data_IF_421859650006
#
_entry.id   IF_421859650006
#
_cell.length_a   1.000
_cell.length_b   1.000
_cell.length_c   1.000
_cell.angle_alpha   90.00
_cell.angle_beta   90.00
_cell.angle_gamma   90.00
#
_symmetry.space_group_name_H-M   'P 1'
#
loop_
_entity.id
_entity.type
_entity.pdbx_description
1 polymer ?
#
# COMPACT_ATOMS: atom_id res chain seq x y z
N UNK A 1 -24.53 8.52 -18.46
CA UNK A 1 -24.48 9.48 -17.17
C UNK A 1 -23.04 10.03 -16.98
N UNK A 2 -21.94 9.57 -17.90
CA UNK A 2 -20.74 9.52 -17.53
C UNK A 2 -19.76 10.66 -17.09
N UNK A 3 -20.31 11.94 -18.15
CA UNK A 3 -19.81 13.13 -17.79
C UNK A 3 -19.99 13.89 -16.22
N UNK A 4 -20.69 14.07 -15.36
CA UNK A 4 -20.65 14.27 -14.26
C UNK A 4 -19.74 14.04 -13.31
N UNK A 5 -19.48 12.01 -13.39
CA UNK A 5 -18.70 11.20 -12.38
C UNK A 5 -17.06 11.87 -13.20
N UNK A 6 -16.89 12.26 -14.84
CA UNK A 6 -15.54 12.42 -14.80
C UNK A 6 -15.04 14.23 -14.20
N UNK A 7 -16.28 14.83 -14.89
CA UNK A 7 -15.97 16.55 -13.86
C UNK A 7 -15.95 16.13 -12.33
N UNK A 8 -16.50 15.51 -11.58
CA UNK A 8 -16.47 15.46 -10.33
C UNK A 8 -14.47 14.74 -9.71
N UNK A 9 -14.55 13.60 -10.12
CA UNK A 9 -13.17 13.46 -10.44
C UNK A 9 -11.82 14.80 -10.49
N UNK A 10 -11.89 15.12 -11.58
CA UNK A 10 -10.95 16.40 -11.86
C UNK A 10 -11.21 17.21 -10.88
N UNK A 11 -12.75 17.49 -9.96
CA UNK A 11 -12.31 18.88 -9.72
C UNK A 11 -12.27 18.48 -8.07
N UNK A 12 -12.07 17.11 -7.53
CA UNK A 12 -11.70 16.35 -6.34
C UNK A 12 -10.38 16.31 -6.51
N UNK A 13 -9.84 16.11 -7.70
CA UNK A 13 -7.91 16.37 -7.14
C UNK A 13 -7.39 17.51 -7.56
N UNK A 14 -8.52 18.81 -7.99
CA UNK A 14 -7.97 19.91 -7.63
C UNK A 14 -7.64 20.78 -6.55
N UNK A 15 -8.81 20.34 -5.73
CA UNK A 15 -8.84 20.82 -4.53
C UNK A 15 -7.97 20.08 -3.44
N UNK A 16 -7.55 18.89 -3.70
CA UNK A 16 -6.37 17.70 -2.96
C UNK A 16 -5.45 18.52 -3.13
N UNK A 17 -4.60 19.11 -4.13
CA UNK A 17 -3.71 19.95 -4.44
C UNK A 17 -3.37 21.52 -3.80
N UNK A 18 -4.88 21.97 -3.77
CA UNK A 18 -4.78 23.33 -3.22
C UNK A 18 -4.81 23.43 -1.39
N UNK A 19 -5.31 22.10 -0.93
CA UNK A 19 -5.35 21.96 0.16
C UNK A 19 -4.39 21.59 0.64
N UNK A 20 -3.20 20.73 0.56
CA UNK A 20 -2.14 20.12 1.17
C UNK A 20 -1.16 20.77 0.70
N UNK A 21 -0.98 22.03 -0.39
CA UNK A 21 0.26 22.26 -1.05
C UNK A 21 0.92 21.36 -1.53
N UNK A 22 0.52 20.32 -2.23
CA UNK A 22 1.61 18.84 -3.01
C UNK A 22 1.09 19.76 -4.56
N UNK A 23 2.58 19.21 -4.64
CA UNK A 23 3.02 19.66 -6.35
C UNK A 23 2.51 18.28 -6.96
N UNK A 24 1.94 17.92 -8.15
CA UNK A 24 1.43 17.08 -8.42
C UNK A 24 2.60 16.72 -9.42
N UNK A 25 3.56 15.34 -9.39
CA UNK A 25 4.38 14.85 -9.61
C UNK A 25 4.13 13.76 -11.44
N UNK A 26 3.45 14.45 -12.18
CA UNK A 26 3.15 13.81 -13.80
C UNK A 26 4.47 13.18 -13.77
N UNK A 27 5.44 12.82 -13.95
CA UNK A 27 6.76 12.67 -13.85
C UNK A 27 6.42 11.16 -13.82
N UNK A 28 6.15 11.01 -12.27
CA UNK A 28 6.23 9.81 -11.92
C UNK A 28 4.84 8.46 -12.07
N UNK A 29 3.99 8.80 -12.54
CA UNK A 29 3.04 8.45 -12.87
C UNK A 29 3.08 7.36 -13.88
N UNK A 30 2.69 6.34 -13.45
CA UNK A 30 3.07 5.06 -14.53
C UNK A 30 4.40 4.72 -14.32
N UNK A 31 5.21 5.18 -13.27
CA UNK A 31 6.46 4.51 -13.59
C UNK A 31 6.42 3.74 -12.16
N UNK A 32 7.01 2.21 -12.01
CA UNK A 32 7.24 1.13 -11.34
C UNK A 32 8.32 1.91 -10.55
N UNK A 33 8.26 0.98 -8.68
CA UNK A 33 8.99 1.67 -7.63
C UNK A 33 8.50 0.20 -6.90
N UNK A 34 10.10 0.42 -5.97
CA UNK A 34 9.47 -0.52 -4.72
C UNK A 34 10.01 0.05 -3.57
N UNK A 35 8.74 -0.26 -2.46
CA UNK A 35 8.55 0.48 -1.14
C UNK A 35 9.07 -0.94 -0.36
N UNK A 36 10.11 -0.12 0.30
CA UNK A 36 10.43 -0.69 1.59
C UNK A 36 9.66 -0.56 2.72
N UNK A 37 9.12 -1.86 3.68
CA UNK A 37 8.91 -1.30 4.69
C UNK A 37 8.91 -2.13 5.87
N UNK A 38 9.15 -1.82 6.93
CA UNK A 38 9.32 -2.56 8.30
C UNK A 38 7.97 -3.22 8.71
N UNK A 39 8.37 -4.72 9.17
CA UNK A 39 6.98 -5.09 9.22
C UNK A 39 6.94 -5.73 10.91
N UNK A 40 6.36 -5.87 11.99
CA UNK A 40 6.12 -6.38 12.78
C UNK A 40 5.55 -7.98 12.90
N UNK A 41 6.38 -9.11 13.15
CA UNK A 41 5.24 -10.51 13.35
C UNK A 41 4.46 -10.36 14.59
N UNK A 42 2.98 -10.28 14.45
CA UNK A 42 2.34 -10.47 15.83
C UNK A 42 1.52 -11.48 15.72
N UNK A 43 2.03 -12.73 14.70
CA UNK A 43 1.17 -14.23 14.82
C UNK A 43 1.66 -15.04 13.79
N UNK A 44 1.64 -16.40 14.36
CA UNK A 44 2.29 -17.80 13.15
C UNK A 44 1.39 -18.69 13.16
N UNK A 45 1.28 -19.51 12.40
CA UNK A 45 0.19 -20.75 11.99
C UNK A 45 1.51 -21.31 11.34
N UNK A 46 1.70 -22.74 11.63
CA UNK A 46 2.62 -23.68 10.85
C UNK A 46 1.43 -24.78 10.80
N UNK A 47 1.23 -25.24 9.17
CA UNK A 47 0.84 -26.46 9.01
C UNK A 47 1.38 -27.35 8.19
N UNK A 48 1.09 -28.35 7.51
CA UNK A 48 1.52 -29.02 6.72
C UNK A 48 2.30 -28.44 5.08
N UNK A 49 1.42 -27.38 5.04
CA UNK A 49 1.99 -26.96 4.06
C UNK A 49 2.84 -25.93 3.86
N UNK A 50 3.04 -25.11 5.08
CA UNK A 50 4.00 -24.21 5.47
C UNK A 50 3.61 -23.24 6.59
N UNK A 51 4.06 -21.89 6.94
CA UNK A 51 4.41 -21.18 7.99
C UNK A 51 3.82 -20.00 7.34
N UNK A 52 2.34 -19.41 7.73
CA UNK A 52 1.62 -18.25 7.55
C UNK A 52 1.98 -17.27 8.68
N UNK A 53 2.15 -16.30 8.36
CA UNK A 53 2.66 -14.93 9.42
C UNK A 53 1.42 -13.91 9.62
N UNK A 54 1.19 -13.35 10.41
CA UNK A 54 0.16 -12.09 10.63
C UNK A 54 1.20 -10.98 10.98
N UNK A 55 1.73 -9.79 10.10
CA UNK A 55 2.33 -9.01 10.20
C UNK A 55 1.18 -7.78 10.76
N UNK A 56 1.84 -6.72 11.30
CA UNK A 56 1.50 -5.60 11.39
C UNK A 56 2.88 -4.41 10.76
N UNK A 57 2.55 -3.61 9.66
CA UNK A 57 3.17 -2.55 9.03
C UNK A 57 3.16 -1.60 9.67
N UNK A 58 4.26 -0.53 9.67
CA UNK A 58 4.31 0.74 10.95
C UNK A 58 3.46 2.18 9.94
N UNK A 59 2.52 1.44 8.99
CA UNK A 59 1.71 2.62 8.76
C UNK A 59 0.35 1.89 9.18
N UNK A 60 0.02 1.01 10.34
CA UNK A 60 -0.85 0.33 10.77
C UNK A 60 -1.80 -0.58 10.22
N UNK A 61 -1.29 -1.17 9.17
CA UNK A 61 -1.92 -2.36 8.46
C UNK A 61 -1.76 -3.64 9.20
N UNK A 62 -3.24 -4.60 9.26
CA UNK A 62 -2.47 -5.76 9.43
C UNK A 62 -3.00 -7.00 8.87
N UNK A 63 -2.19 -7.58 8.60
CA UNK A 63 -2.57 -8.99 7.33
C UNK A 63 -1.89 -10.04 7.24
N UNK A 64 -2.27 -11.13 6.92
CA UNK A 64 -1.89 -12.65 7.23
C UNK A 64 -0.74 -12.78 5.35
N UNK A 65 0.32 -13.18 5.47
CA UNK A 65 0.80 -13.24 4.38
C UNK A 65 1.93 -14.19 4.38
N UNK A 66 2.45 -15.30 3.42
CA UNK A 66 3.29 -16.24 3.75
C UNK A 66 4.49 -16.33 3.54
N UNK A 67 5.32 -16.95 4.71
CA UNK A 67 6.61 -16.70 4.53
C UNK A 67 7.24 -17.52 3.70
N UNK A 68 7.76 -17.09 2.36
CA UNK A 68 8.68 -17.67 1.55
C UNK A 68 10.21 -17.89 1.97
N UNK A 69 10.07 -19.15 2.64
CA UNK A 69 11.87 -18.73 2.92
C UNK A 69 12.78 -18.13 3.34
N UNK A 70 12.27 -17.18 3.93
CA UNK A 70 13.42 -16.33 4.69
C UNK A 70 14.55 -17.03 5.51
N UNK A 71 15.65 -17.52 5.48
CA UNK A 71 16.69 -17.60 6.82
C UNK A 71 16.79 -16.39 7.64
N UNK A 72 15.65 -17.19 8.94
CA UNK A 72 16.31 -16.53 10.14
C UNK A 72 17.70 -16.64 11.05
N UNK A 73 18.35 -15.70 10.27
CA UNK A 73 19.75 -15.73 11.02
C UNK A 73 20.25 -15.38 12.40
#
# INVERSE_FOLDING_TARGET
MLYGEKLYKEISKLVDNVENGANRRPDLIGQSGTITRSIEIIDATETEHGVSVRVSDNVGEVYWTDLNDVELN
#
